data_IF_792059394848
#
_entry.id   IF_792059394848
#
_cell.length_a   1.000
_cell.length_b   1.000
_cell.length_c   1.000
_cell.angle_alpha   90.00
_cell.angle_beta   90.00
_cell.angle_gamma   90.00
#
_symmetry.space_group_name_H-M   'P 1'
#
loop_
_entity.id
_entity.type
_entity.pdbx_description
1 polymer ?
#
# COMPACT_ATOMS: atom_id res chain seq x y z
N UNK A 1 -28.16 5.82 2.71
CA UNK A 1 -28.01 4.26 2.70
C UNK A 1 -29.56 4.27 3.44
N UNK A 2 -30.46 4.02 2.68
CA UNK A 2 -31.51 2.89 3.42
C UNK A 2 -31.12 1.65 4.42
N UNK A 3 -31.96 0.91 5.60
CA UNK A 3 -31.48 0.54 6.49
C UNK A 3 -31.34 -1.40 5.48
N UNK A 4 -32.40 -1.58 4.70
CA UNK A 4 -32.03 -2.62 3.65
C UNK A 4 -30.78 -2.53 3.31
N UNK A 5 -30.62 -1.54 2.18
CA UNK A 5 -29.21 -1.22 1.87
C UNK A 5 -27.91 -1.52 2.51
N UNK A 6 -28.21 -0.98 4.04
CA UNK A 6 -26.92 -0.99 4.59
C UNK A 6 -26.77 -2.70 4.50
N UNK A 7 -27.81 -3.31 5.50
CA UNK A 7 -27.29 -4.43 5.69
C UNK A 7 -27.00 -4.96 4.11
N UNK A 8 -27.51 -5.29 2.52
CA UNK A 8 -26.45 -5.79 1.89
C UNK A 8 -25.26 -5.03 2.07
N UNK A 9 -25.33 -4.12 1.85
CA UNK A 9 -23.38 -3.69 1.66
C UNK A 9 -22.45 -4.19 3.09
N UNK A 10 -23.31 -4.35 4.01
CA UNK A 10 -22.04 -5.05 5.58
C UNK A 10 -22.18 -6.44 5.07
N UNK A 11 -23.00 -7.36 4.48
CA UNK A 11 -22.99 -8.59 3.96
C UNK A 11 -21.88 -8.96 2.70
N UNK A 12 -22.41 -7.86 1.79
CA UNK A 12 -21.34 -7.88 0.77
C UNK A 12 -19.84 -7.28 0.93
N UNK A 13 -19.61 -6.46 2.17
CA UNK A 13 -18.27 -6.27 2.77
C UNK A 13 -17.48 -7.26 3.59
N UNK A 14 -18.47 -8.00 4.37
CA UNK A 14 -18.06 -9.26 4.64
C UNK A 14 -17.37 -10.30 3.87
N UNK A 15 -18.10 -10.51 2.64
CA UNK A 15 -18.04 -11.26 2.10
C UNK A 15 -16.35 -10.95 0.94
N UNK A 16 -16.25 -9.45 1.05
CA UNK A 16 -15.17 -9.04 0.11
C UNK A 16 -14.05 -9.25 1.36
N UNK A 17 -13.68 -8.96 2.27
CA UNK A 17 -13.04 -9.19 4.10
C UNK A 17 -12.38 -11.15 3.31
N UNK A 18 -13.53 -11.57 3.66
CA UNK A 18 -13.47 -13.28 3.35
C UNK A 18 -12.35 -13.71 1.96
N UNK A 19 -12.66 -13.02 1.11
CA UNK A 19 -12.54 -13.52 -0.18
C UNK A 19 -10.76 -12.90 -0.26
N UNK A 20 -10.49 -11.74 0.23
CA UNK A 20 -9.57 -11.28 -0.01
C UNK A 20 -8.19 -12.09 1.08
N UNK A 21 -8.66 -12.74 2.03
CA UNK A 21 -7.96 -13.37 3.18
C UNK A 21 -8.53 -14.91 2.75
N UNK A 22 -8.68 -15.39 1.86
CA UNK A 22 -8.95 -16.87 1.18
C UNK A 22 -7.86 -16.11 0.14
N UNK A 23 -7.68 -15.56 -0.56
CA UNK A 23 -7.00 -15.22 -1.58
C UNK A 23 -5.02 -14.83 -0.88
N UNK A 24 -4.79 -14.82 0.25
CA UNK A 24 -3.58 -14.72 0.63
C UNK A 24 -3.37 -13.18 0.78
N UNK A 25 -3.98 -12.11 0.74
CA UNK A 25 -3.87 -10.92 0.81
C UNK A 25 -3.35 -10.49 1.95
N UNK A 26 -1.96 -9.80 1.60
CA UNK A 26 -1.45 -9.03 2.28
C UNK A 26 -2.28 -8.37 3.60
N UNK A 27 -2.22 -8.32 4.63
CA UNK A 27 -3.09 -7.20 6.12
C UNK A 27 -3.43 -6.12 4.90
N UNK A 28 -2.07 -5.42 4.80
CA UNK A 28 -2.21 -4.01 3.90
C UNK A 28 -2.82 -4.01 2.61
N UNK A 29 -3.24 -5.04 1.82
CA UNK A 29 -3.74 -5.09 0.65
C UNK A 29 -5.06 -5.30 0.91
N UNK A 30 -5.34 -6.07 2.20
CA UNK A 30 -6.58 -6.17 2.89
C UNK A 30 -7.46 -4.78 2.92
N UNK A 31 -6.78 -4.12 3.84
CA UNK A 31 -7.09 -2.88 4.44
C UNK A 31 -7.33 -1.79 3.04
N UNK A 32 -6.34 -1.78 2.32
CA UNK A 32 -6.34 -0.98 0.75
C UNK A 32 -7.44 -1.09 0.16
N UNK A 33 -7.75 -2.29 -0.24
CA UNK A 33 -9.07 -2.74 -1.17
C UNK A 33 -10.08 -2.71 -0.45
N UNK A 34 -10.36 -3.00 0.67
CA UNK A 34 -11.61 -2.45 1.74
C UNK A 34 -12.16 -1.21 1.35
N UNK A 35 -11.06 -0.42 1.81
CA UNK A 35 -11.41 0.87 1.46
C UNK A 35 -12.00 1.86 0.57
N UNK A 36 -11.55 0.91 -0.59
CA UNK A 36 -11.68 1.30 -1.88
C UNK A 36 -13.42 1.06 -2.12
N UNK A 37 -14.27 0.05 -1.89
CA UNK A 37 -15.43 -0.54 -1.56
C UNK A 37 -16.60 0.16 -0.61
N UNK A 38 -15.77 0.60 0.58
CA UNK A 38 -15.98 1.53 1.25
C UNK A 38 -15.95 3.33 0.90
N UNK A 39 -14.99 3.69 0.26
CA UNK A 39 -15.15 4.93 -0.48
C UNK A 39 -15.93 5.10 -1.74
N UNK A 40 -16.13 3.87 -2.69
CA UNK A 40 -17.44 3.84 -3.79
C UNK A 40 -18.71 4.25 -3.27
N UNK A 41 -18.97 3.09 -2.14
CA UNK A 41 -20.09 3.39 -1.47
C UNK A 41 -20.59 4.62 -0.72
N UNK A 42 -19.75 5.01 -0.28
CA UNK A 42 -19.63 6.64 0.63
C UNK A 42 -20.20 7.66 -0.58
N UNK A 43 -19.03 7.60 -1.90
CA UNK A 43 -19.35 8.26 -2.67
C UNK A 43 -20.97 8.44 -3.33
N UNK A 44 -21.24 7.36 -4.08
CA UNK A 44 -23.04 7.50 -4.38
C UNK A 44 -24.05 6.73 -3.34
N UNK A 45 -23.60 6.66 -1.74
CA UNK A 45 -24.56 7.15 -0.89
C UNK A 45 -25.29 5.24 -1.16
N UNK A 46 -25.08 4.67 -2.19
CA UNK A 46 -26.10 3.15 -2.47
C UNK A 46 -25.18 1.76 -2.20
N UNK A 47 -25.61 0.60 -2.36
CA UNK A 47 -24.78 -0.53 -2.40
C UNK A 47 -24.06 -0.54 -3.61
N UNK A 48 -23.13 -1.02 -3.93
CA UNK A 48 -21.90 -0.82 -5.01
C UNK A 48 -22.46 -2.06 -6.02
N UNK A 49 -23.21 -3.16 -5.63
CA UNK A 49 -23.70 -3.82 -6.33
C UNK A 49 -24.34 -3.60 -7.63
N UNK A 50 -24.88 -2.82 -7.77
CA UNK A 50 -25.81 -1.84 -8.85
C UNK A 50 -25.46 -1.19 -9.57
N UNK A 51 -24.29 -0.68 -9.65
CA UNK A 51 -23.26 0.20 -10.03
C UNK A 51 -22.99 -0.20 -11.73
N UNK A 52 -23.49 0.70 -12.98
CA UNK A 52 -22.69 0.48 -13.85
C UNK A 52 -21.78 1.31 -14.10
N UNK A 53 -20.94 0.62 -15.29
CA UNK A 53 -19.61 1.52 -16.27
C UNK A 53 -19.58 3.00 -16.26
N UNK A 54 -20.59 3.68 -16.45
CA UNK A 54 -20.74 5.20 -16.42
C UNK A 54 -20.95 5.54 -15.03
N UNK A 55 -21.25 4.67 -14.15
CA UNK A 55 -20.92 5.21 -12.64
C UNK A 55 -19.64 5.24 -12.38
N UNK A 56 -18.88 3.97 -12.54
CA UNK A 56 -17.79 3.96 -12.25
C UNK A 56 -16.69 4.75 -13.04
N UNK A 57 -17.23 5.40 -14.11
CA UNK A 57 -16.03 6.44 -14.81
C UNK A 57 -16.39 8.16 -14.38
N UNK A 58 -17.55 7.96 -13.58
CA UNK A 58 -17.96 9.65 -13.13
C UNK A 58 -17.40 9.34 -11.01
N UNK A 59 -16.86 8.09 -10.76
CA UNK A 59 -16.48 7.93 -9.60
C UNK A 59 -14.68 8.27 -9.94
N UNK A 60 -14.05 7.41 -11.01
CA UNK A 60 -12.75 7.61 -11.13
C UNK A 60 -12.01 9.00 -11.86
N UNK A 61 -13.02 9.42 -12.25
CA UNK A 61 -12.71 11.02 -12.85
C UNK A 61 -13.03 12.02 -11.34
N UNK A 62 -13.77 12.20 -10.66
CA UNK A 62 -13.79 12.71 -9.83
C UNK A 62 -12.64 12.07 -8.46
N UNK A 63 -12.14 10.86 -8.26
CA UNK A 63 -11.06 10.41 -7.65
C UNK A 63 -9.85 10.42 -8.26
N UNK A 64 -9.91 11.05 -9.20
CA UNK A 64 -8.58 11.57 -9.91
C UNK A 64 -7.87 13.15 -9.55
N UNK A 65 -8.72 14.15 -9.92
CA UNK A 65 -9.10 15.55 -9.34
C UNK A 65 -8.19 15.56 -7.68
N UNK A 66 -9.17 14.31 -6.73
CA UNK A 66 -8.76 14.63 -4.91
C UNK A 66 -7.82 13.58 -4.53
N UNK A 67 -7.29 12.95 -5.66
CA UNK A 67 -6.38 11.70 -5.20
C UNK A 67 -5.00 11.48 -5.78
N UNK A 68 -4.04 11.00 -5.18
CA UNK A 68 -2.97 10.48 -5.90
C UNK A 68 -2.98 9.34 -6.59
N UNK A 69 -2.52 9.33 -7.73
CA UNK A 69 -2.46 8.07 -8.90
C UNK A 69 -2.51 6.82 -8.32
N UNK A 70 -1.76 6.66 -7.14
CA UNK A 70 -1.46 5.39 -6.68
C UNK A 70 -2.50 5.49 -5.47
N UNK A 71 -3.48 6.04 -5.07
CA UNK A 71 -4.80 6.01 -4.57
C UNK A 71 -5.75 5.31 -5.71
N UNK A 72 -5.88 5.86 -7.05
CA UNK A 72 -6.36 5.64 -7.83
C UNK A 72 -6.42 4.26 -8.35
N UNK A 73 -4.83 4.09 -8.39
CA UNK A 73 -5.00 2.12 -8.75
C UNK A 73 -5.59 1.28 -7.92
N UNK A 74 -4.85 1.80 -6.18
CA UNK A 74 -5.24 0.89 -4.95
C UNK A 74 -7.29 0.87 -5.22
N UNK A 75 -7.74 1.65 -5.66
CA UNK A 75 -9.15 1.87 -5.70
C UNK A 75 -9.40 0.79 -6.77
N UNK A 76 -9.27 1.48 -7.87
CA UNK A 76 -9.20 0.51 -9.27
C UNK A 76 -8.97 -1.14 -8.75
N UNK A 77 -7.84 -1.71 -8.35
CA UNK A 77 -7.47 -3.09 -7.96
C UNK A 77 -8.63 -3.58 -7.42
N UNK A 78 -8.57 -2.76 -6.22
CA UNK A 78 -10.10 -3.32 -4.96
C UNK A 78 -11.33 -3.49 -5.57
N UNK A 79 -11.82 -2.36 -6.31
CA UNK A 79 -13.46 -2.83 -7.05
C UNK A 79 -12.90 -3.74 -7.71
N UNK A 80 -12.03 -3.75 -8.76
CA UNK A 80 -11.92 -5.31 -9.70
C UNK A 80 -12.16 -6.47 -9.09
N UNK A 81 -11.40 -6.46 -7.84
CA UNK A 81 -11.79 -7.66 -7.26
C UNK A 81 -12.97 -7.82 -6.68
N UNK A 82 -13.60 -6.88 -5.62
CA UNK A 82 -15.05 -6.81 -5.32
C UNK A 82 -15.69 -7.20 -6.30
N UNK A 83 -15.92 -6.92 -7.25
CA UNK A 83 -17.04 -7.37 -8.67
C UNK A 83 -16.59 -8.64 -9.11
N UNK A 84 -15.62 -8.78 -9.27
CA UNK A 84 -15.13 -10.22 -9.98
C UNK A 84 -14.86 -11.36 -8.77
N UNK A 85 -14.84 -11.15 -7.47
CA UNK A 85 -14.87 -12.36 -6.59
C UNK A 85 -16.42 -12.33 -6.00
N UNK A 86 -16.46 -10.97 -5.68
CA UNK A 86 -17.97 -11.07 -4.71
C UNK A 86 -19.73 -11.05 -5.44
N UNK A 87 -19.40 -10.19 -6.89
CA UNK A 87 -20.04 -10.08 -7.39
C UNK A 87 -20.53 -11.05 -8.39
N UNK A 88 -19.54 -11.54 -8.85
CA UNK A 88 -19.49 -12.85 -9.67
C UNK A 88 -19.40 -12.12 -11.43
N UNK A 89 -19.18 -10.72 -11.04
CA UNK A 89 -19.20 -10.40 -12.47
C UNK A 89 -18.32 -9.69 -13.67
N UNK A 90 -17.84 -10.03 -14.93
CA UNK A 90 -16.93 -9.61 -15.13
C UNK A 90 -16.58 -8.17 -15.52
N UNK A 91 -15.29 -7.66 -14.99
CA UNK A 91 -15.09 -6.57 -15.13
C UNK A 91 -14.66 -6.14 -16.40
N UNK A 92 -15.45 -5.20 -16.45
CA UNK A 92 -15.64 -4.34 -17.63
C UNK A 92 -14.20 -3.47 -17.80
N UNK A 93 -13.28 -3.70 -18.76
CA UNK A 93 -12.07 -2.57 -18.50
C UNK A 93 -12.26 -1.29 -18.55
N UNK A 94 -12.27 -0.54 -17.45
CA UNK A 94 -12.24 1.24 -17.63
C UNK A 94 -10.67 1.77 -18.44
N UNK A 95 -10.74 2.38 -18.97
CA UNK A 95 -9.36 2.81 -19.99
C UNK A 95 -8.96 4.11 -18.97
N UNK A 96 -8.40 4.30 -17.97
CA UNK A 96 -7.96 5.42 -16.98
C UNK A 96 -6.55 4.97 -17.27
N UNK A 97 -6.17 5.93 -18.13
CA UNK A 97 -5.03 6.81 -18.67
C UNK A 97 -4.12 7.00 -17.27
N UNK A 98 -3.12 6.92 -16.85
CA UNK A 98 -2.46 7.81 -16.25
C UNK A 98 -1.85 9.02 -16.71
N UNK A 99 -2.18 10.15 -16.25
CA UNK A 99 -1.55 11.12 -16.84
C UNK A 99 -0.22 11.19 -16.46
N UNK A 100 0.26 11.62 -17.99
CA UNK A 100 1.86 11.48 -17.55
C UNK A 100 2.79 12.42 -16.72
N UNK A 101 3.40 11.81 -16.31
CA UNK A 101 4.19 12.39 -15.03
C UNK A 101 5.39 12.76 -15.43
N UNK A 102 5.77 13.61 -15.65
CA UNK A 102 7.70 14.32 -15.26
C UNK A 102 8.23 13.17 -14.20
N UNK A 103 8.87 11.82 -14.37
CA UNK A 103 9.79 11.23 -13.41
C UNK A 103 10.98 12.31 -13.45
N UNK A 104 10.67 13.00 -12.19
CA UNK A 104 12.12 13.55 -11.72
C UNK A 104 12.61 12.60 -11.08
N UNK A 105 14.41 12.38 -11.10
CA UNK A 105 15.28 11.63 -10.83
C UNK A 105 15.13 12.14 -9.27
N UNK A 106 15.03 11.34 -8.36
CA UNK A 106 14.99 11.65 -6.66
C UNK A 106 15.97 12.46 -6.22
N UNK A 107 16.09 13.42 -6.12
CA UNK A 107 17.63 14.11 -5.39
C UNK A 107 18.26 13.08 -4.67
N UNK A 108 18.95 12.57 -4.75
CA UNK A 108 19.48 11.62 -3.81
C UNK A 108 20.58 12.82 -3.01
N UNK A 109 20.62 12.33 -1.76
CA UNK A 109 21.65 13.06 -0.78
C UNK A 109 23.21 12.72 -1.13
N UNK A 110 24.03 13.16 -1.21
CA UNK A 110 25.68 13.00 -1.54
C UNK A 110 25.81 12.41 -0.09
N UNK A 111 27.44 11.76 -0.24
CA UNK A 111 28.10 11.58 1.47
C UNK A 111 28.09 12.15 2.55
N UNK A 112 28.45 13.71 1.99
CA UNK A 112 29.29 15.01 3.04
C UNK A 112 27.37 15.35 3.47
N UNK A 113 25.91 15.21 2.91
CA UNK A 113 25.06 15.60 3.22
C UNK A 113 24.82 14.41 4.27
N UNK A 114 24.53 13.35 3.81
CA UNK A 114 24.65 12.56 4.30
C UNK A 114 25.14 12.42 5.99
N UNK A 115 26.58 12.86 5.78
CA UNK A 115 27.71 13.31 7.26
C UNK A 115 26.49 14.01 8.25
N UNK A 116 25.89 15.27 7.12
CA UNK A 116 25.94 16.57 7.99
C UNK A 116 24.85 16.11 8.65
N UNK A 117 23.70 15.24 7.87
CA UNK A 117 22.49 14.71 8.58
C UNK A 117 22.62 13.58 9.78
N UNK A 118 23.76 12.96 9.66
CA UNK A 118 23.93 12.23 10.52
C UNK A 118 24.87 12.81 11.70
N UNK A 119 25.02 13.46 11.74
CA UNK A 119 26.15 14.43 12.70
C UNK A 119 25.36 15.43 13.41
N UNK A 120 24.46 16.12 12.57
CA UNK A 120 23.44 16.91 13.36
C UNK A 120 22.04 16.30 14.29
N UNK A 121 22.01 15.54 13.88
CA UNK A 121 21.29 14.37 14.82
C UNK A 121 21.10 14.63 16.18
N UNK A 122 20.33 15.15 16.98
CA UNK A 122 20.48 15.35 18.43
C UNK A 122 20.49 14.07 19.47
N UNK A 123 19.60 13.41 18.85
CA UNK A 123 19.06 11.99 19.54
C UNK A 123 19.79 10.42 18.95
N UNK A 124 20.39 10.46 20.12
CA UNK A 124 21.67 9.48 19.85
C UNK A 124 21.00 8.14 18.80
N UNK A 125 19.82 8.08 19.38
CA UNK A 125 18.72 6.67 19.24
C UNK A 125 18.46 6.82 17.84
N UNK A 126 18.13 8.04 17.12
CA UNK A 126 17.99 8.62 15.30
C UNK A 126 19.21 8.21 14.86
N UNK A 127 20.70 9.04 15.49
CA UNK A 127 21.92 8.86 15.29
C UNK A 127 22.10 7.50 14.70
N UNK A 128 21.73 6.61 15.54
CA UNK A 128 22.43 5.26 15.19
C UNK A 128 21.34 4.67 14.08
N UNK A 129 20.03 4.63 14.65
CA UNK A 129 19.21 4.18 13.61
C UNK A 129 19.56 4.61 11.89
N UNK A 130 20.27 6.05 11.60
CA UNK A 130 20.61 6.74 10.39
C UNK A 130 21.69 5.76 9.75
N UNK A 131 23.06 5.93 10.79
CA UNK A 131 24.13 5.37 10.49
C UNK A 131 23.79 3.54 10.36
N UNK A 132 22.98 3.21 11.04
CA UNK A 132 22.80 1.40 10.74
C UNK A 132 22.01 1.73 8.98
N UNK A 133 21.02 2.55 8.97
CA UNK A 133 20.45 2.36 7.77
C UNK A 133 21.22 2.72 6.13
N UNK A 134 21.93 3.94 6.57
CA UNK A 134 23.13 4.33 5.47
C UNK A 134 24.19 2.83 5.21
N UNK A 135 24.61 2.44 6.45
CA UNK A 135 25.97 1.59 6.37
C UNK A 135 25.77 0.24 6.12
N UNK A 136 24.42 -0.21 6.21
CA UNK A 136 24.19 -1.56 6.20
C UNK A 136 22.97 -1.64 4.52
N UNK A 137 22.31 -0.55 4.31
CA UNK A 137 21.76 -0.27 2.88
C UNK A 137 20.11 -0.80 3.47
N UNK A 138 20.36 -0.82 4.54
CA UNK A 138 18.21 -1.81 5.26
C UNK A 138 17.58 -0.72 4.91
N UNK A 139 16.30 -1.51 5.21
CA UNK A 139 15.02 -0.17 4.48
C UNK A 139 14.50 -0.38 5.59
N UNK A 140 13.79 0.83 6.05
CA UNK A 140 13.33 1.48 7.15
C UNK A 140 12.10 0.29 8.15
N UNK A 141 11.85 -0.42 7.01
CA UNK A 141 11.12 -1.30 8.58
C UNK A 141 12.19 -2.69 8.95
N UNK A 142 13.14 -3.03 8.10
CA UNK A 142 13.92 -3.83 8.17
C UNK A 142 15.02 -3.12 9.41
N UNK A 143 15.51 -2.24 9.40
CA UNK A 143 16.08 -1.36 11.10
C UNK A 143 14.98 -1.04 12.23
N UNK A 144 14.01 -0.45 11.98
CA UNK A 144 13.17 -0.83 13.50
C UNK A 144 12.82 -2.17 13.61
N UNK A 145 12.94 -3.20 13.28
CA UNK A 145 12.38 -4.55 13.91
C UNK A 145 13.39 -5.61 14.70
N UNK A 146 15.25 -4.41 13.90
CA UNK A 146 15.98 -5.22 14.10
C UNK A 146 16.44 -5.33 15.94
N UNK A 147 16.94 -6.51 16.29
CA UNK A 147 16.94 -6.14 17.74
C UNK A 147 18.62 -6.92 18.16
N UNK A 148 19.02 -7.00 19.10
CA UNK A 148 20.57 -7.25 19.30
C UNK A 148 20.49 -8.34 19.23
N UNK A 149 19.99 -9.67 19.45
CA UNK A 149 20.19 -10.72 19.21
C UNK A 149 20.17 -11.24 17.47
N UNK A 150 20.29 -10.26 16.41
CA UNK A 150 20.04 -10.46 15.44
C UNK A 150 21.80 -10.21 14.91
N UNK A 151 22.51 -9.40 15.79
CA UNK A 151 24.03 -9.03 15.41
C UNK A 151 24.68 -9.96 15.68
N UNK A 152 25.62 -10.72 15.43
CA UNK A 152 26.81 -11.65 15.51
C UNK A 152 27.37 -11.03 15.22
N UNK A 153 28.50 -10.01 16.43
CA UNK A 153 29.52 -9.16 16.50
C UNK A 153 30.77 -10.42 15.81
N UNK A 154 30.89 -11.69 16.36
CA UNK A 154 31.89 -12.14 16.11
C UNK A 154 32.16 -12.61 14.55
N UNK A 155 31.05 -13.04 13.92
CA UNK A 155 31.19 -12.77 12.43
C UNK A 155 30.86 -11.80 12.12
N UNK A 156 30.87 -10.73 12.43
CA UNK A 156 30.50 -9.12 11.68
C UNK A 156 29.35 -9.25 10.91
N UNK A 157 28.12 -9.90 11.44
CA UNK A 157 26.73 -10.17 10.68
C UNK A 157 25.67 -9.89 11.25
N UNK A 158 25.13 -9.39 10.62
CA UNK A 158 23.26 -9.36 11.08
C UNK A 158 22.20 -9.71 10.63
N UNK A 159 21.67 -10.62 11.04
CA UNK A 159 20.65 -11.09 10.84
C UNK A 159 19.49 -10.50 10.67
N UNK A 160 18.72 -10.15 9.17
CA UNK A 160 17.54 -9.46 8.83
C UNK A 160 16.58 -10.44 8.62
N UNK A 161 15.81 -9.69 9.88
CA UNK A 161 13.85 -10.79 9.60
C UNK A 161 13.08 -9.99 9.10
N UNK A 162 12.66 -10.79 7.71
CA UNK A 162 12.22 -9.79 6.71
C UNK A 162 10.96 -10.99 6.32
N UNK A 163 10.06 -10.00 5.94
CA UNK A 163 8.94 -10.42 5.01
C UNK A 163 9.26 -10.64 3.63
N UNK A 164 9.29 -11.99 2.89
CA UNK A 164 9.92 -12.12 1.83
C UNK A 164 10.72 -10.67 0.69
N UNK A 165 11.76 -11.01 0.74
CA UNK A 165 12.29 -10.03 -0.28
C UNK A 165 11.63 -9.93 -1.73
N UNK A 166 11.57 -8.94 -2.57
CA UNK A 166 10.96 -8.91 -3.66
C UNK A 166 12.26 -9.22 -4.50
N UNK A 167 13.09 -9.05 -3.97
CA UNK A 167 14.71 -9.53 -4.58
C UNK A 167 15.42 -10.17 -3.80
N UNK A 168 16.17 -11.26 -3.47
CA UNK A 168 17.51 -11.78 -2.77
C UNK A 168 18.31 -11.17 -3.15
N UNK A 169 18.74 -10.53 -1.92
CA UNK A 169 20.37 -9.66 -1.41
C UNK A 169 21.30 -10.23 -1.16
N UNK A 170 22.47 -11.21 -1.60
CA UNK A 170 23.22 -11.41 -0.43
C UNK A 170 24.30 -9.92 0.02
N UNK A 171 24.17 -9.70 1.37
CA UNK A 171 25.19 -8.75 1.99
C UNK A 171 26.75 -9.87 1.39
N UNK A 172 27.94 -9.78 0.80
CA UNK A 172 29.10 -10.71 1.43
C UNK A 172 29.66 -9.81 1.90
#
# INVERSE_FOLDING_TARGET
MNTSEQQRFDFLYEQHLTNLTLQGKRPATIDAYSRAVRRIAAFFDCCPDNLTTDDLKRYFASLIDSHSWSTVKLDRNGLQFFYRYVLNHSWEWLNIVKPPQVKRLPDILTPAEVAIVISLTRQLRYQVCFLTLYSMGLRLGEAVSLRVGDIDSQMMQVHIRGEQPRHPRLSD
#
